data_IF_526417739137
#
_entry.id   IF_526417739137
#
_cell.length_a   1.000
_cell.length_b   1.000
_cell.length_c   1.000
_cell.angle_alpha   90.00
_cell.angle_beta   90.00
_cell.angle_gamma   90.00
#
_symmetry.space_group_name_H-M   'P 1'
#
loop_
_entity.id
_entity.type
_entity.pdbx_description
1 polymer ?
#
# COMPACT_ATOMS: atom_id res chain seq x y z
N UNK A 1 -17.46 25.48 -21.13
CA UNK A 1 -17.23 24.38 -21.64
C UNK A 1 -17.33 23.27 -20.75
N UNK A 2 -18.32 22.55 -20.92
CA UNK A 2 -18.13 21.07 -20.27
C UNK A 2 -17.41 20.17 -20.50
N UNK A 3 -16.20 19.80 -20.08
CA UNK A 3 -15.57 18.54 -19.82
C UNK A 3 -16.43 17.16 -20.48
N UNK A 4 -16.81 17.15 -21.76
CA UNK A 4 -17.35 15.08 -22.07
C UNK A 4 -16.25 14.35 -21.53
N UNK A 5 -16.40 14.12 -21.01
CA UNK A 5 -15.81 12.74 -20.28
C UNK A 5 -15.30 11.65 -21.47
N UNK A 6 -14.17 11.27 -21.72
CA UNK A 6 -13.77 10.59 -23.09
C UNK A 6 -14.37 9.48 -23.15
N UNK A 7 -15.61 8.91 -22.36
CA UNK A 7 -15.45 7.56 -22.01
C UNK A 7 -15.04 6.51 -21.68
N UNK A 8 -13.49 6.55 -21.99
CA UNK A 8 -12.85 5.65 -21.58
C UNK A 8 -12.04 5.43 -20.26
N UNK A 9 -12.01 6.64 -19.31
CA UNK A 9 -12.29 6.87 -18.09
C UNK A 9 -13.55 6.87 -17.29
N UNK A 10 -14.73 6.17 -17.90
CA UNK A 10 -16.13 5.74 -16.77
C UNK A 10 -16.06 5.14 -15.65
N UNK A 11 -15.43 4.14 -16.04
CA UNK A 11 -14.94 3.48 -14.64
C UNK A 11 -13.72 3.55 -13.67
N UNK A 12 -13.24 5.03 -14.00
CA UNK A 12 -12.15 5.00 -13.33
C UNK A 12 -12.41 4.85 -11.81
N UNK A 13 -13.87 5.24 -11.06
CA UNK A 13 -14.25 5.73 -9.84
C UNK A 13 -14.25 4.14 -9.13
N UNK A 14 -14.14 3.35 -9.81
CA UNK A 14 -13.76 1.78 -9.37
C UNK A 14 -12.59 1.70 -8.89
N UNK A 15 -11.53 1.88 -9.86
CA UNK A 15 -9.68 1.34 -9.62
C UNK A 15 -9.50 1.26 -7.99
N UNK A 16 -8.96 -0.07 -7.54
CA UNK A 16 -8.64 0.17 -6.37
C UNK A 16 -9.18 -0.82 -6.00
N UNK A 17 -8.85 -0.99 -4.46
CA UNK A 17 -9.86 -2.64 -3.68
C UNK A 17 -11.20 -1.63 -2.95
N UNK A 18 -11.82 -2.91 -2.60
CA UNK A 18 -13.33 -2.85 -2.19
C UNK A 18 -13.95 -3.58 -1.30
N UNK A 19 -14.90 -3.07 -0.54
CA UNK A 19 -15.28 -4.28 0.87
C UNK A 19 -17.03 -4.07 -0.13
N UNK A 20 -17.54 -4.66 -0.87
CA UNK A 20 -18.80 -5.02 -1.15
C UNK A 20 -19.97 -5.54 -0.47
N UNK A 21 -20.81 -5.25 -0.57
CA UNK A 21 -22.11 -5.90 0.27
C UNK A 21 -23.44 -6.09 -0.69
N UNK A 22 -23.31 -7.30 -0.76
CA UNK A 22 -24.22 -8.23 -2.18
C UNK A 22 -25.67 -8.08 -1.70
N UNK A 23 -26.45 -8.04 -2.04
CA UNK A 23 -27.78 -8.42 -1.64
C UNK A 23 -28.52 -9.07 -3.18
N UNK A 24 -28.72 -10.84 -3.00
CA UNK A 24 -29.19 -11.24 -4.40
C UNK A 24 -30.30 -12.12 -4.07
N UNK A 25 -31.33 -11.62 -5.09
CA UNK A 25 -32.55 -12.78 -5.00
C UNK A 25 -32.57 -13.87 -4.75
N UNK A 26 -33.50 -14.93 -3.66
CA UNK A 26 -33.13 -16.11 -3.39
C UNK A 26 -33.68 -16.86 -4.97
N UNK A 27 -34.96 -16.65 -5.37
CA UNK A 27 -35.71 -16.56 -6.42
C UNK A 27 -35.72 -15.58 -7.67
N UNK A 28 -35.30 -15.65 -8.76
CA UNK A 28 -35.09 -14.80 -10.23
C UNK A 28 -36.71 -14.95 -10.88
N UNK A 29 -37.37 -14.01 -10.64
CA UNK A 29 -38.72 -14.05 -11.66
C UNK A 29 -39.25 -14.51 -11.38
N UNK A 30 -39.45 -15.03 -9.97
CA UNK A 30 -40.56 -15.84 -9.05
C UNK A 30 -41.59 -15.09 -8.54
N UNK A 31 -41.72 -13.74 -8.27
CA UNK A 31 -42.22 -12.89 -7.47
C UNK A 31 -41.80 -12.80 -5.99
N UNK A 32 -40.73 -13.26 -5.48
CA UNK A 32 -40.05 -13.14 -3.89
C UNK A 32 -38.99 -12.13 -4.43
N UNK A 33 -39.30 -11.76 -3.28
CA UNK A 33 -38.53 -10.32 -2.76
C UNK A 33 -37.24 -10.35 -1.79
N UNK A 34 -37.29 -11.78 -1.33
CA UNK A 34 -36.01 -12.75 -0.20
C UNK A 34 -34.34 -12.26 -1.14
N UNK A 35 -33.66 -11.84 -0.43
CA UNK A 35 -32.94 -11.70 -0.69
C UNK A 35 -31.56 -12.56 0.22
N UNK A 36 -30.43 -13.36 -0.32
CA UNK A 36 -29.25 -13.39 0.50
C UNK A 36 -28.60 -12.52 0.21
N UNK A 37 -27.77 -11.76 1.81
CA UNK A 37 -26.90 -11.12 1.89
C UNK A 37 -25.81 -12.12 1.88
N UNK A 38 -24.57 -11.29 2.00
CA UNK A 38 -23.46 -11.12 2.04
C UNK A 38 -22.35 -10.53 1.91
N UNK A 39 -21.25 -10.71 2.26
CA UNK A 39 -19.97 -9.94 1.79
C UNK A 39 -19.44 -10.27 0.66
N UNK A 40 -18.42 -9.55 0.25
CA UNK A 40 -17.12 -9.45 -0.66
C UNK A 40 -16.21 -9.04 -0.78
N UNK A 41 -15.05 -9.17 -1.34
CA UNK A 41 -14.00 -8.46 -1.87
C UNK A 41 -13.86 -7.99 -3.33
N UNK A 42 -13.73 -6.60 -4.18
CA UNK A 42 -13.78 -6.41 -5.59
C UNK A 42 -11.90 -5.79 -5.59
N UNK A 43 -10.92 -6.30 -6.29
CA UNK A 43 -9.61 -5.53 -6.74
C UNK A 43 -9.76 -5.44 -8.16
N UNK A 44 -9.69 -3.70 -8.29
CA UNK A 44 -9.74 -3.65 -10.08
C UNK A 44 -8.51 -2.83 -10.48
N UNK A 45 -8.12 -2.98 -11.45
CA UNK A 45 -6.85 -2.32 -12.32
C UNK A 45 -7.38 -2.30 -14.15
N UNK A 46 -6.55 -1.34 -14.21
CA UNK A 46 -6.52 -1.03 -15.80
C UNK A 46 -5.90 -1.98 -16.70
N UNK A 47 -6.14 -2.59 -17.62
CA UNK A 47 -5.77 -2.95 -18.58
C UNK A 47 -5.66 -2.44 -20.05
N UNK A 48 -4.83 -3.12 -21.16
CA UNK A 48 -4.96 -2.74 -22.50
C UNK A 48 -4.42 -1.53 -22.48
N UNK A 49 -3.70 -0.68 -21.81
CA UNK A 49 -3.22 0.92 -21.60
C UNK A 49 -3.98 1.48 -21.56
N UNK A 50 -5.46 1.17 -21.05
CA UNK A 50 -6.32 2.10 -20.18
C UNK A 50 -7.76 1.96 -20.88
N UNK A 51 -7.71 0.99 -22.28
CA UNK A 51 -8.72 0.87 -23.19
C UNK A 51 -9.54 -0.30 -22.51
N UNK A 52 -9.52 -0.53 -21.45
CA UNK A 52 -10.28 -1.81 -20.31
C UNK A 52 -9.54 -1.82 -18.92
N UNK A 53 -10.29 -2.31 -18.08
CA UNK A 53 -10.28 -2.93 -16.59
C UNK A 53 -11.04 -4.05 -16.92
N UNK A 54 -10.39 -4.95 -15.18
CA UNK A 54 -10.66 -6.11 -15.20
C UNK A 54 -10.60 -5.68 -13.48
N UNK A 55 -11.56 -6.80 -12.92
CA UNK A 55 -11.67 -6.84 -11.22
C UNK A 55 -11.30 -8.22 -10.78
N UNK A 56 -11.24 -8.72 -9.70
CA UNK A 56 -10.92 -9.78 -9.61
C UNK A 56 -11.87 -9.96 -7.84
N UNK A 57 -12.92 -10.60 -8.23
CA UNK A 57 -13.87 -10.57 -7.17
C UNK A 57 -14.24 -11.45 -5.95
N UNK A 58 -13.85 -11.83 -4.82
CA UNK A 58 -14.44 -13.04 -3.98
C UNK A 58 -16.00 -12.58 -3.43
N UNK A 59 -16.51 -13.63 -3.40
CA UNK A 59 -17.65 -13.45 -2.97
C UNK A 59 -18.01 -14.49 -1.62
N UNK A 60 -18.39 -14.04 -0.23
CA UNK A 60 -18.61 -14.81 0.56
C UNK A 60 -19.68 -15.78 0.88
N UNK A 61 -20.24 -15.94 -0.43
CA UNK A 61 -21.14 -16.46 -0.19
C UNK A 61 -21.76 -18.08 0.34
N UNK A 62 -22.97 -17.66 1.20
CA UNK A 62 -23.63 -18.48 2.50
C UNK A 62 -23.27 -20.23 1.74
N UNK A 63 -22.46 -21.15 2.49
CA UNK A 63 -22.13 -22.63 2.00
C UNK A 63 -20.55 -22.51 1.12
N UNK A 64 -20.66 -21.73 0.19
CA UNK A 64 -19.61 -21.62 -0.32
C UNK A 64 -18.80 -20.31 -1.18
N UNK A 65 -17.86 -19.81 -0.65
CA UNK A 65 -17.36 -18.62 -1.44
C UNK A 65 -16.86 -19.22 -2.64
N UNK A 66 -16.58 -18.26 -3.65
CA UNK A 66 -16.15 -18.32 -5.18
C UNK A 66 -15.56 -17.16 -5.06
N UNK A 67 -14.90 -16.92 -6.61
CA UNK A 67 -14.44 -15.93 -6.95
C UNK A 67 -15.00 -15.78 -8.53
N UNK A 68 -15.17 -14.50 -9.05
CA UNK A 68 -15.78 -14.34 -10.16
C UNK A 68 -14.44 -12.88 -10.64
N UNK A 69 -14.71 -12.73 -11.85
CA UNK A 69 -13.78 -12.02 -12.66
C UNK A 69 -14.53 -11.05 -13.56
N UNK A 70 -14.64 -9.72 -13.56
CA UNK A 70 -15.35 -8.94 -14.43
C UNK A 70 -14.19 -8.11 -15.30
N UNK A 71 -14.58 -8.21 -16.77
CA UNK A 71 -13.83 -7.91 -17.98
C UNK A 71 -14.35 -6.81 -18.27
N UNK A 72 -13.74 -5.83 -18.73
CA UNK A 72 -14.53 -4.86 -19.43
C UNK A 72 -13.49 -3.72 -20.13
N UNK A 73 -14.26 -3.85 -22.07
CA UNK A 73 -13.16 -2.88 -22.80
C UNK A 73 -14.35 -1.95 -23.40
N UNK A 74 -13.77 -1.14 -23.51
CA UNK A 74 -14.18 0.51 -24.10
C UNK A 74 -13.76 0.13 -25.85
N UNK A 75 -14.79 0.49 -26.12
CA UNK A 75 -14.67 1.01 -27.99
C UNK A 75 -14.95 2.19 -28.59
N UNK A 76 -13.71 2.82 -29.11
CA UNK A 76 -13.68 4.12 -29.04
C UNK A 76 -14.55 4.69 -30.07
N UNK A 77 -14.45 4.03 -31.13
CA UNK A 77 -15.03 3.79 -32.10
C UNK A 77 -16.91 4.21 -31.82
N UNK A 78 -17.48 2.90 -31.29
CA UNK A 78 -18.97 3.26 -31.05
C UNK A 78 -18.98 4.06 -29.57
N UNK A 79 -18.56 4.22 -28.84
CA UNK A 79 -18.31 4.69 -27.34
C UNK A 79 -19.08 4.08 -26.73
N UNK A 80 -18.67 2.85 -26.18
CA UNK A 80 -19.69 2.17 -25.95
C UNK A 80 -18.80 0.93 -25.04
N UNK A 81 -19.00 0.60 -23.67
CA UNK A 81 -18.17 -0.44 -22.93
C UNK A 81 -19.29 -1.52 -23.09
N UNK A 82 -18.36 -2.90 -23.37
CA UNK A 82 -18.48 -4.22 -23.20
C UNK A 82 -18.27 -4.37 -22.28
N UNK A 83 -19.14 -6.23 -20.79
CA UNK A 83 -18.85 -5.93 -20.11
C UNK A 83 -19.11 -7.35 -19.85
N UNK A 84 -18.35 -8.22 -19.26
CA UNK A 84 -18.17 -9.77 -19.65
C UNK A 84 -17.90 -10.03 -17.77
N UNK A 85 -18.92 -10.93 -16.90
CA UNK A 85 -19.00 -11.68 -15.87
C UNK A 85 -18.10 -13.53 -15.88
N UNK A 86 -16.94 -13.56 -15.61
CA UNK A 86 -16.49 -15.18 -15.46
C UNK A 86 -16.38 -15.32 -14.50
N UNK A 87 -17.26 -16.38 -13.93
CA UNK A 87 -18.00 -17.20 -12.30
C UNK A 87 -16.83 -17.91 -12.42
N UNK A 88 -16.01 -18.15 -11.23
CA UNK A 88 -15.10 -19.23 -10.93
C UNK A 88 -15.51 -20.65 -11.11
N UNK A 89 -16.61 -20.48 -10.71
CA UNK A 89 -17.44 -22.17 -10.53
C UNK A 89 -17.40 -22.87 -11.88
N UNK A 90 -18.12 -21.76 -13.27
CA UNK A 90 -17.90 -22.29 -14.56
C UNK A 90 -16.83 -21.75 -15.19
N UNK A 91 -15.85 -21.73 -14.94
CA UNK A 91 -15.04 -20.50 -15.70
C UNK A 91 -14.13 -20.96 -17.38
N UNK A 92 -15.11 -21.93 -17.97
CA UNK A 92 -15.24 -22.34 -19.20
C UNK A 92 -16.37 -21.43 -20.12
N UNK A 93 -17.20 -21.04 -19.56
CA UNK A 93 -18.73 -20.49 -20.12
C UNK A 93 -18.23 -19.07 -19.88
N UNK A 94 -18.78 -18.32 -21.12
CA UNK A 94 -18.64 -16.74 -21.38
C UNK A 94 -20.03 -16.20 -22.07
N UNK A 95 -20.85 -15.77 -20.70
CA UNK A 95 -21.61 -15.73 -21.33
C UNK A 95 -21.63 -13.66 -22.39
N UNK A 96 -22.28 -13.79 -23.60
CA UNK A 96 -22.37 -12.55 -24.47
C UNK A 96 -22.47 -11.10 -23.12
N UNK A 97 -21.83 -10.06 -23.80
CA UNK A 97 -21.55 -8.96 -22.82
C UNK A 97 -22.67 -7.86 -22.55
N UNK A 98 -23.12 -7.98 -21.19
CA UNK A 98 -23.49 -6.30 -21.62
C UNK A 98 -22.73 -5.70 -21.73
N UNK A 99 -23.82 -4.47 -22.79
CA UNK A 99 -23.23 -3.44 -23.79
C UNK A 99 -23.67 -2.11 -23.34
N UNK A 100 -23.28 -1.02 -23.28
CA UNK A 100 -23.75 0.48 -22.89
C UNK A 100 -22.60 1.78 -22.64
N UNK A 101 -22.86 2.09 -21.95
CA UNK A 101 -22.12 3.73 -20.99
C UNK A 101 -22.38 4.45 -20.07
N UNK A 102 -21.78 5.38 -19.63
CA UNK A 102 -22.62 6.10 -18.83
C UNK A 102 -23.31 7.60 -19.52
N UNK A 103 -23.89 8.40 -18.47
CA UNK A 103 -24.40 9.68 -19.05
C UNK A 103 -25.16 10.23 -17.92
N UNK A 104 -24.75 11.63 -17.33
CA UNK A 104 -25.14 12.00 -16.24
C UNK A 104 -24.61 11.58 -15.34
N UNK A 105 -23.68 10.85 -15.32
CA UNK A 105 -23.37 10.08 -13.67
C UNK A 105 -24.05 8.89 -13.57
N UNK A 106 -24.78 8.29 -14.55
CA UNK A 106 -25.14 6.99 -14.46
C UNK A 106 -25.17 5.85 -15.71
N UNK A 107 -24.51 5.00 -14.98
CA UNK A 107 -23.71 4.14 -16.17
C UNK A 107 -25.01 2.72 -16.40
N UNK A 108 -25.66 2.79 -17.44
CA UNK A 108 -26.58 1.73 -18.22
C UNK A 108 -25.91 1.23 -19.19
N UNK A 109 -26.35 -0.35 -19.27
CA UNK A 109 -25.81 -1.57 -19.86
C UNK A 109 -26.77 -2.46 -20.35
N UNK A 110 -27.20 -2.75 -21.15
CA UNK A 110 -28.02 -4.13 -21.62
C UNK A 110 -27.05 -5.37 -22.46
N UNK A 111 -27.76 -6.39 -22.19
CA UNK A 111 -28.08 -7.98 -23.09
C UNK A 111 -29.18 -8.73 -23.47
N UNK A 112 -29.59 -9.29 -24.08
CA UNK A 112 -30.67 -10.24 -24.23
C UNK A 112 -30.03 -12.01 -23.56
N UNK A 113 -30.83 -12.82 -23.10
CA UNK A 113 -30.22 -14.04 -22.32
C UNK A 113 -31.19 -14.88 -22.32
N UNK A 114 -31.09 -16.10 -21.88
CA UNK A 114 -31.80 -16.97 -21.67
C UNK A 114 -32.12 -17.27 -20.51
N UNK A 115 -33.49 -17.24 -19.31
CA UNK A 115 -33.04 -17.86 -18.27
C UNK A 115 -34.54 -18.85 -17.99
N UNK A 116 -34.16 -19.82 -17.52
CA UNK A 116 -34.65 -20.92 -17.49
C UNK A 116 -35.84 -21.33 -18.64
N UNK A 117 -35.23 -21.37 -20.00
CA UNK A 117 -35.57 -21.32 -21.47
C UNK A 117 -36.54 -19.92 -22.02
N UNK A 118 -36.28 -19.54 -21.28
CA UNK A 118 -37.22 -18.07 -21.38
C UNK A 118 -36.22 -17.29 -21.66
N UNK A 119 -36.78 -16.10 -23.38
CA UNK A 119 -35.89 -15.25 -23.67
C UNK A 119 -36.36 -14.12 -22.41
N UNK A 120 -34.86 -13.33 -21.68
CA UNK A 120 -34.88 -12.01 -20.90
C UNK A 120 -33.79 -11.25 -21.55
N UNK A 121 -34.63 -10.16 -21.31
CA UNK A 121 -33.09 -8.46 -20.91
C UNK A 121 -32.80 -8.55 -19.62
N UNK A 122 -31.63 -8.36 -19.85
CA UNK A 122 -30.35 -7.77 -18.63
C UNK A 122 -30.75 -6.69 -18.99
N UNK A 123 -30.44 -6.34 -17.75
CA UNK A 123 -29.96 -4.71 -17.08
C UNK A 123 -28.47 -4.19 -16.16
N UNK A 124 -27.32 -3.86 -16.75
CA UNK A 124 -26.78 -3.63 -15.28
C UNK A 124 -26.82 -1.77 -15.12
N UNK A 125 -27.15 -1.46 -14.00
CA UNK A 125 -27.47 0.12 -13.29
C UNK A 125 -26.32 0.07 -12.68
N UNK A 126 -24.84 1.38 -12.95
CA UNK A 126 -24.14 1.86 -11.79
C UNK A 126 -24.58 3.70 -11.56
N UNK A 127 -24.82 3.81 -10.20
CA UNK A 127 -25.12 4.94 -9.73
C UNK A 127 -24.38 5.21 -8.54
N UNK A 128 -24.38 6.55 -8.07
CA UNK A 128 -23.84 6.94 -6.74
C UNK A 128 -22.00 6.84 -6.43
N UNK A 129 -21.28 7.08 -8.13
CA UNK A 129 -20.69 6.68 -8.21
C UNK A 129 -19.35 7.20 -7.63
N UNK A 130 -19.97 8.62 -7.26
CA UNK A 130 -18.08 9.37 -6.52
C UNK A 130 -18.20 8.79 -4.63
N UNK A 131 -19.69 8.55 -4.13
CA UNK A 131 -19.80 8.36 -2.53
C UNK A 131 -19.37 7.11 -2.37
N UNK A 132 -20.55 6.28 -2.40
CA UNK A 132 -20.33 4.87 -2.07
C UNK A 132 -21.25 4.36 -3.65
N UNK A 133 -20.32 3.70 -4.35
CA UNK A 133 -21.12 2.88 -5.79
C UNK A 133 -21.91 2.40 -5.24
N UNK A 134 -23.14 1.86 -5.91
CA UNK A 134 -23.78 1.15 -6.45
C UNK A 134 -24.46 0.47 -7.47
N UNK A 135 -24.26 -0.74 -7.40
CA UNK A 135 -24.66 -1.63 -9.09
C UNK A 135 -25.92 -2.33 -8.78
N UNK A 136 -26.57 -2.40 -9.99
CA UNK A 136 -27.50 -3.45 -10.19
C UNK A 136 -27.62 -4.09 -10.66
N UNK A 137 -28.18 -5.73 -10.59
CA UNK A 137 -28.53 -6.39 -12.05
C UNK A 137 -30.11 -6.24 -12.16
N UNK A 138 -31.05 -6.42 -13.34
CA UNK A 138 -32.45 -6.40 -13.21
C UNK A 138 -32.81 -7.37 -14.81
N UNK A 139 -33.60 -8.12 -14.22
CA UNK A 139 -34.46 -9.09 -15.80
C UNK A 139 -35.80 -8.72 -15.82
N UNK A 140 -36.04 -8.44 -17.23
CA UNK A 140 -37.14 -8.35 -17.78
C UNK A 140 -37.54 -9.50 -18.86
N UNK A 141 -38.84 -9.89 -18.50
CA UNK A 141 -39.22 -10.90 -19.34
C UNK A 141 -40.14 -9.80 -20.90
N UNK A 142 -40.22 -8.97 -20.49
CA UNK A 142 -41.31 -8.18 -21.30
C UNK A 142 -40.89 -7.58 -22.23
N UNK A 143 -39.32 -7.23 -22.73
CA UNK A 143 -38.27 -6.54 -23.78
C UNK A 143 -37.99 -5.29 -22.81
N UNK A 144 -38.10 -5.07 -21.50
CA UNK A 144 -37.52 -3.90 -21.27
C UNK A 144 -38.68 -2.83 -20.66
N UNK A 145 -39.81 -3.59 -20.60
CA UNK A 145 -41.14 -2.64 -20.17
C UNK A 145 -41.30 -2.41 -18.58
N UNK A 146 -41.15 -3.55 -17.85
CA UNK A 146 -40.93 -3.88 -16.33
C UNK A 146 -39.47 -4.38 -16.30
N UNK A 147 -38.86 -4.41 -14.79
CA UNK A 147 -37.66 -5.10 -14.67
C UNK A 147 -37.78 -5.58 -13.12
N UNK A 148 -37.45 -6.54 -12.64
CA UNK A 148 -36.87 -6.97 -11.60
C UNK A 148 -35.72 -6.45 -11.15
N UNK A 149 -35.05 -6.29 -10.08
CA UNK A 149 -33.86 -6.04 -9.56
C UNK A 149 -33.69 -7.08 -9.19
N UNK A 150 -32.59 -8.29 -9.22
CA UNK A 150 -32.41 -9.33 -8.66
C UNK A 150 -31.10 -9.49 -7.75
N UNK A 151 -30.06 -8.80 -8.09
CA UNK A 151 -28.54 -8.44 -7.53
C UNK A 151 -28.16 -6.88 -7.50
N UNK A 152 -27.94 -6.97 -6.29
CA UNK A 152 -27.28 -5.50 -5.97
C UNK A 152 -26.09 -5.74 -5.18
N UNK A 153 -25.42 -4.12 -5.40
CA UNK A 153 -23.73 -4.49 -4.79
C UNK A 153 -23.71 -2.71 -4.58
N UNK A 154 -23.08 -2.68 -3.21
CA UNK A 154 -22.69 -1.74 -2.52
C UNK A 154 -21.10 -1.93 -2.23
N UNK A 155 -20.50 -0.82 -2.71
CA UNK A 155 -19.27 -1.07 -2.86
C UNK A 155 -18.79 0.51 -2.19
N UNK A 156 -18.19 0.10 -0.67
CA UNK A 156 -17.49 0.64 0.36
C UNK A 156 -15.86 0.32 -0.12
N UNK A 157 -15.58 1.68 -0.49
CA UNK A 157 -13.74 2.09 -0.71
C UNK A 157 -13.66 1.34 0.67
N UNK A 158 -12.32 -0.05 0.42
CA UNK A 158 -11.59 -0.70 1.52
C UNK A 158 -10.90 0.77 1.73
N UNK A 159 -10.51 1.51 2.59
CA UNK A 159 -8.85 2.85 2.78
C UNK A 159 -8.59 1.59 1.94
N UNK A 160 -7.54 2.12 1.25
CA UNK A 160 -7.06 1.64 0.36
C UNK A 160 -6.24 0.69 1.18
N UNK A 161 -6.17 -0.62 0.58
CA UNK A 161 -5.00 -1.25 1.13
C UNK A 161 -3.47 -0.82 0.59
N UNK A 162 -3.60 0.48 1.01
CA UNK A 162 -2.44 1.06 0.70
C UNK A 162 -1.26 0.02 0.68
N UNK A 163 -0.65 -0.73 -0.44
CA UNK A 163 0.19 -2.32 -0.51
C UNK A 163 1.82 -1.47 0.10
N UNK A 164 1.63 -1.02 1.38
CA UNK A 164 3.02 -0.91 2.24
C UNK A 164 3.49 -2.00 1.39
N UNK A 165 4.68 -1.20 0.90
CA UNK A 165 6.16 -2.06 0.50
C UNK A 165 6.47 -3.75 0.99
N UNK A 166 6.37 -3.50 2.56
CA UNK A 166 7.03 -4.69 3.24
C UNK A 166 6.60 -4.89 4.24
N UNK A 167 6.27 -6.33 4.83
CA UNK A 167 5.50 -6.63 6.17
C UNK A 167 7.28 -6.75 7.13
N UNK A 168 8.47 -6.68 6.65
CA UNK A 168 9.43 -6.70 7.67
C UNK A 168 9.90 -5.53 6.90
N UNK A 169 10.80 -4.98 8.04
CA UNK A 169 11.83 -4.00 7.56
C UNK A 169 13.17 -3.99 8.11
N UNK A 170 14.12 -3.70 8.00
CA UNK A 170 15.54 -3.64 8.60
C UNK A 170 15.80 -1.70 8.33
N UNK A 171 15.78 -1.52 9.56
CA UNK A 171 16.80 0.33 9.56
C UNK A 171 17.58 -0.03 10.44
N UNK A 172 18.70 0.24 9.65
CA UNK A 172 20.11 0.14 9.50
C UNK A 172 20.65 1.02 10.30
N UNK A 173 22.12 1.76 10.44
CA UNK A 173 22.66 2.50 10.94
C UNK A 173 24.09 2.51 10.89
N UNK A 174 24.62 2.76 10.24
CA UNK A 174 26.05 2.08 9.81
C UNK A 174 27.35 3.28 10.62
N UNK A 175 28.10 2.84 11.36
CA UNK A 175 28.97 3.83 11.68
C UNK A 175 30.35 3.72 10.97
N UNK A 176 31.11 4.48 10.16
CA UNK A 176 31.88 4.49 9.22
C UNK A 176 33.18 5.17 9.79
N UNK A 177 34.25 4.42 9.00
CA UNK A 177 35.48 5.17 9.43
C UNK A 177 35.27 6.72 8.96
N UNK A 178 35.79 7.78 9.71
CA UNK A 178 35.63 9.25 9.28
C UNK A 178 36.05 9.48 7.47
N UNK A 179 34.63 10.37 7.19
CA UNK A 179 35.14 10.86 6.19
C UNK A 179 34.72 9.76 5.08
N UNK A 180 34.26 8.77 5.37
CA UNK A 180 34.15 7.48 4.05
C UNK A 180 32.49 7.25 4.10
N UNK A 181 32.16 7.90 4.18
CA UNK A 181 30.96 7.88 3.86
C UNK A 181 30.15 8.19 2.47
N UNK A 182 30.74 9.15 2.10
CA UNK A 182 30.39 9.39 0.33
C UNK A 182 30.83 7.82 -0.35
N UNK A 183 32.14 7.55 0.23
CA UNK A 183 32.70 6.36 -0.88
C UNK A 183 31.89 5.21 -0.34
N UNK A 184 31.44 4.70 0.53
CA UNK A 184 30.04 3.82 0.97
C UNK A 184 28.84 4.17 -0.07
N UNK A 185 28.56 5.43 0.35
CA UNK A 185 27.16 5.88 -1.08
C UNK A 185 27.28 5.30 -2.33
N UNK A 186 28.21 6.19 -2.88
CA UNK A 186 28.78 6.06 -3.87
C UNK A 186 28.53 4.47 -4.66
N UNK A 187 29.54 3.44 -3.64
CA UNK A 187 29.32 1.78 -4.27
C UNK A 187 28.01 1.43 -4.07
N UNK A 188 27.16 1.66 -3.14
CA UNK A 188 25.74 1.30 -2.55
C UNK A 188 25.10 1.52 -3.65
N UNK A 189 24.95 2.70 -4.18
CA UNK A 189 23.99 2.94 -5.52
C UNK A 189 24.17 2.51 -6.69
N UNK A 190 25.86 2.36 -6.77
CA UNK A 190 25.97 2.20 -8.09
C UNK A 190 25.96 0.16 -8.37
N UNK A 191 26.73 -0.24 -6.85
CA UNK A 191 26.50 -1.72 -7.19
C UNK A 191 25.11 -2.23 -6.02
N UNK A 192 24.82 -2.09 -5.28
CA UNK A 192 24.13 -2.63 -4.35
C UNK A 192 22.65 -2.54 -4.68
N UNK A 193 22.15 -1.45 -4.96
CA UNK A 193 20.74 -1.19 -5.33
C UNK A 193 19.55 -2.52 -5.98
N UNK A 194 20.09 -2.66 -7.37
CA UNK A 194 19.31 -3.06 -8.26
C UNK A 194 19.95 -4.80 -7.70
N UNK A 195 21.08 -5.37 -7.60
CA UNK A 195 21.29 -6.48 -6.97
C UNK A 195 20.66 -6.82 -5.83
N UNK A 196 20.33 -6.27 -4.76
CA UNK A 196 19.44 -6.79 -3.83
C UNK A 196 18.21 -6.63 -4.23
N UNK A 197 17.63 -5.59 -5.04
CA UNK A 197 16.25 -5.57 -5.80
C UNK A 197 16.10 -6.91 -6.77
N UNK A 198 17.11 -7.27 -6.93
CA UNK A 198 17.07 -8.80 -8.12
C UNK A 198 16.75 -10.04 -7.71
N UNK A 199 17.05 -9.69 -6.58
CA UNK A 199 16.75 -11.13 -5.12
C UNK A 199 15.34 -10.97 -4.86
N UNK A 200 14.09 -9.60 -4.96
CA UNK A 200 13.11 -9.85 -4.72
C UNK A 200 12.89 -8.79 -3.28
N UNK A 201 14.23 -7.98 -3.01
CA UNK A 201 14.44 -6.95 -1.89
C UNK A 201 13.87 -5.89 -2.19
N UNK A 202 13.34 -4.97 -1.22
CA UNK A 202 12.80 -3.75 -1.81
C UNK A 202 13.85 -2.91 -0.77
N UNK A 203 14.57 -2.05 -1.49
CA UNK A 203 15.70 -1.25 -1.00
C UNK A 203 15.00 0.43 -0.68
N UNK A 204 14.63 0.79 0.14
CA UNK A 204 13.61 2.00 0.48
C UNK A 204 14.54 3.12 0.44
N UNK A 205 15.10 3.01 1.37
CA UNK A 205 15.91 4.39 1.42
C UNK A 205 17.78 4.48 1.60
N UNK A 206 18.07 5.31 1.88
CA UNK A 206 19.77 5.63 1.67
C UNK A 206 20.06 7.20 2.15
N UNK A 207 20.01 7.18 3.41
CA UNK A 207 20.54 8.68 4.04
C UNK A 207 21.72 9.22 4.38
N UNK A 208 22.32 10.30 4.62
CA UNK A 208 23.15 10.97 5.24
C UNK A 208 22.64 11.38 6.53
N UNK A 209 23.10 11.01 7.80
CA UNK A 209 22.64 11.52 9.33
C UNK A 209 23.40 13.15 9.01
N UNK A 210 22.66 14.08 9.35
CA UNK A 210 23.23 15.31 9.43
C UNK A 210 23.40 16.16 10.71
N UNK A 211 23.35 14.95 11.90
CA UNK A 211 23.94 15.39 12.88
C UNK A 211 25.27 14.37 12.85
N UNK A 212 25.18 13.44 12.22
CA UNK A 212 26.41 12.62 12.65
C UNK A 212 26.94 12.33 11.07
N UNK A 213 28.27 13.40 10.84
CA UNK A 213 28.80 13.35 9.52
C UNK A 213 29.57 11.46 9.05
N UNK A 214 29.91 10.95 9.65
CA UNK A 214 30.16 9.29 10.06
C UNK A 214 29.18 8.25 10.22
N UNK A 215 28.14 8.55 10.07
CA UNK A 215 26.67 7.88 10.02
C UNK A 215 26.49 7.81 8.67
N UNK A 216 25.94 6.28 8.06
CA UNK A 216 24.97 6.27 7.37
C UNK A 216 23.70 5.38 7.40
N UNK A 217 22.39 5.83 7.13
CA UNK A 217 21.54 5.67 7.40
C UNK A 217 20.63 4.50 6.32
N UNK A 218 20.03 3.39 6.26
CA UNK A 218 19.55 2.76 5.09
C UNK A 218 18.74 1.76 5.49
N UNK A 219 17.56 1.43 4.64
CA UNK A 219 16.38 0.64 4.95
C UNK A 219 16.29 -0.09 3.73
N UNK A 220 15.97 -1.49 3.79
CA UNK A 220 15.51 -2.36 3.31
C UNK A 220 14.00 -2.78 3.29
N UNK A 221 13.25 -3.93 2.99
CA UNK A 221 11.94 -4.78 3.71
C UNK A 221 12.21 -5.86 2.34
N UNK A 222 11.29 -6.50 2.87
CA UNK A 222 11.19 -8.00 2.75
C UNK A 222 9.63 -8.38 2.64
N UNK A 223 9.04 -9.35 2.19
CA UNK A 223 7.82 -10.33 1.79
C UNK A 223 7.17 -10.82 3.09
N UNK A 224 8.15 -11.07 3.72
CA UNK A 224 8.53 -12.17 5.08
C UNK A 224 9.61 -12.49 5.59
N UNK A 225 9.86 -13.40 6.63
CA UNK A 225 10.89 -13.60 7.18
C UNK A 225 11.26 -14.65 6.52
N UNK A 226 10.91 -15.64 5.76
CA UNK A 226 11.24 -16.48 5.10
C UNK A 226 11.81 -15.87 3.84
N UNK A 227 11.26 -14.88 3.16
CA UNK A 227 11.80 -14.38 2.04
C UNK A 227 12.99 -13.79 2.41
N UNK A 228 13.14 -13.06 4.07
CA UNK A 228 14.52 -12.13 4.10
C UNK A 228 15.44 -13.41 4.10
N UNK A 229 15.52 -14.43 4.86
CA UNK A 229 16.31 -15.21 4.84
C UNK A 229 16.99 -15.90 3.18
N UNK A 230 16.28 -16.17 2.59
CA UNK A 230 16.64 -16.31 1.45
C UNK A 230 16.82 -15.64 0.56
N UNK A 231 16.55 -14.45 0.24
CA UNK A 231 17.10 -12.67 -0.04
C UNK A 231 18.53 -12.41 0.18
N UNK A 232 18.68 -12.49 1.52
CA UNK A 232 19.95 -12.04 2.19
C UNK A 232 20.90 -13.29 1.66
N UNK A 233 20.28 -14.33 1.68
CA UNK A 233 21.37 -15.84 1.07
C UNK A 233 21.81 -15.20 -0.41
N UNK A 234 20.80 -15.24 -1.10
CA UNK A 234 21.11 -14.96 -2.39
C UNK A 234 22.02 -13.47 -2.95
N UNK A 235 21.66 -12.44 -2.19
CA UNK A 235 22.39 -11.44 -2.20
C UNK A 235 23.92 -11.62 -1.31
N UNK A 236 23.95 -11.87 -0.34
CA UNK A 236 25.65 -12.20 0.23
C UNK A 236 26.05 -12.98 -0.18
N UNK A 237 25.77 -14.12 -0.65
CA UNK A 237 26.23 -15.50 -1.58
C UNK A 237 26.92 -15.05 -3.12
N UNK A 238 25.86 -13.66 -3.60
CA UNK A 238 26.80 -13.54 -5.05
C UNK A 238 27.71 -12.93 -5.85
N UNK A 239 27.86 -12.97 -6.67
CA UNK A 239 29.07 -12.29 -7.31
C UNK A 239 29.82 -10.94 -6.64
N UNK A 240 28.21 -10.00 -7.09
CA UNK A 240 28.48 -8.71 -6.70
C UNK A 240 28.95 -8.35 -5.64
N UNK A 241 28.10 -9.06 -4.60
CA UNK A 241 28.71 -8.68 -3.33
C UNK A 241 30.28 -9.50 -2.83
N UNK A 242 30.34 -10.29 -3.66
CA UNK A 242 32.08 -10.94 -3.63
C UNK A 242 32.80 -10.19 -4.25
N UNK A 243 32.86 -9.82 -4.49
CA UNK A 243 33.60 -8.31 -5.47
C UNK A 243 33.70 -7.05 -4.95
N UNK A 244 32.46 -6.64 -4.24
CA UNK A 244 32.72 -5.33 -3.76
C UNK A 244 32.45 -5.28 -2.51
N UNK A 245 32.46 -6.59 -1.17
CA UNK A 245 32.25 -6.40 0.29
C UNK A 245 33.85 -5.92 0.79
N UNK A 246 34.89 -6.43 0.15
CA UNK A 246 36.39 -5.91 0.76
C UNK A 246 36.21 -4.67 0.68
N UNK A 247 35.49 -3.54 -0.43
CA UNK A 247 35.88 -1.83 -0.23
C UNK A 247 34.62 -1.66 0.68
N UNK A 248 33.25 -1.86 0.98
CA UNK A 248 32.37 -1.60 1.49
C UNK A 248 32.67 -1.75 2.91
N UNK A 249 33.34 -3.15 3.67
CA UNK A 249 33.79 -3.28 4.91
C UNK A 249 35.00 -1.96 5.39
N UNK A 250 35.77 -1.53 4.55
CA UNK A 250 36.95 -0.89 4.66
C UNK A 250 36.43 0.36 5.17
N UNK A 251 35.06 0.66 4.82
CA UNK A 251 34.37 2.04 5.30
C UNK A 251 34.12 1.88 6.80
N UNK A 252 33.55 0.79 7.07
CA UNK A 252 32.66 0.33 8.04
C UNK A 252 33.32 0.17 9.47
N UNK A 253 33.67 0.95 10.72
CA UNK A 253 33.35 0.36 11.86
C UNK A 253 32.57 -0.35 12.51
N UNK A 254 31.32 0.00 12.28
CA UNK A 254 30.05 -1.10 12.92
C UNK A 254 28.90 -1.06 11.59
N UNK A 255 28.31 -2.42 11.78
CA UNK A 255 26.71 -2.36 10.81
C UNK A 255 26.22 -2.82 11.48
N UNK A 256 26.19 -3.27 12.53
CA UNK A 256 25.38 -4.22 13.43
C UNK A 256 24.42 -3.61 14.23
N UNK A 257 24.28 -1.90 14.51
CA UNK A 257 23.01 -1.59 15.23
C UNK A 257 21.70 -1.24 13.76
N UNK A 258 21.00 -2.23 14.02
CA UNK A 258 20.23 -2.88 12.88
C UNK A 258 18.61 -3.20 13.66
N UNK A 259 18.05 -2.70 13.38
CA UNK A 259 16.22 -2.90 14.01
C UNK A 259 15.44 -3.37 13.04
N UNK A 260 15.21 -4.65 13.41
CA UNK A 260 13.75 -5.32 12.90
C UNK A 260 12.83 -5.05 12.86
N UNK A 261 12.00 -4.42 11.85
CA UNK A 261 10.48 -4.05 11.88
C UNK A 261 9.57 -4.57 11.41
N UNK A 262 8.34 -4.23 11.89
CA UNK A 262 7.41 -4.63 11.01
C UNK A 262 6.11 -3.63 11.23
N UNK A 263 5.63 -2.93 10.10
CA UNK A 263 4.19 -2.34 10.63
C UNK A 263 3.58 -1.62 11.68
N UNK A 264 2.74 -0.98 12.03
CA UNK A 264 2.11 -1.69 13.02
C UNK A 264 0.44 -1.42 12.38
N UNK A 265 0.28 -1.34 11.68
CA UNK A 265 -1.11 -2.55 10.90
C UNK A 265 -0.90 -2.41 9.56
N UNK A 266 -1.63 -3.27 8.77
CA UNK A 266 -1.11 -3.38 6.89
C UNK A 266 -1.25 -1.75 6.19
N UNK A 267 -1.48 -0.94 7.11
CA UNK A 267 -1.86 0.58 5.98
C UNK A 267 -0.56 1.61 6.68
N UNK A 268 0.24 0.76 7.76
CA UNK A 268 1.29 1.86 8.10
C UNK A 268 1.98 1.98 8.36
N UNK A 269 2.87 0.88 7.17
CA UNK A 269 4.30 0.69 6.52
C UNK A 269 4.60 2.49 5.17
N UNK A 270 5.57 2.02 4.47
CA UNK A 270 6.35 2.91 3.38
C UNK A 270 4.77 2.72 1.92
N UNK A 271 4.63 3.38 1.20
CA UNK A 271 3.88 3.37 0.19
C UNK A 271 4.84 4.42 -0.70
N UNK A 272 5.41 3.23 -1.86
CA UNK A 272 6.67 3.22 -2.26
C UNK A 272 5.97 3.28 -3.91
N UNK A 273 4.83 2.41 -4.29
CA UNK A 273 4.30 2.26 -6.03
C UNK A 273 4.27 3.49 -6.59
N UNK A 274 4.53 4.36 -6.42
CA UNK A 274 4.66 5.76 -7.78
C UNK A 274 5.72 6.23 -7.39
N UNK A 275 6.68 5.75 -6.55
CA UNK A 275 7.68 6.43 -6.66
C UNK A 275 8.74 5.46 -6.96
N UNK A 276 9.74 6.61 -8.46
CA UNK A 276 10.54 6.57 -9.07
C UNK A 276 12.14 5.99 -8.92
N UNK A 277 12.86 5.38 -8.50
CA UNK A 277 14.23 5.49 -8.46
C UNK A 277 15.10 5.96 -9.91
N UNK A 278 16.05 7.48 -9.06
CA UNK A 278 16.85 7.84 -10.36
C UNK A 278 17.69 6.82 -10.76
N UNK A 279 18.15 6.93 -12.10
CA UNK A 279 18.99 6.04 -12.57
C UNK A 279 20.70 6.23 -11.99
N UNK A 280 21.17 5.12 -12.29
CA UNK A 280 22.96 4.93 -11.92
C UNK A 280 23.60 6.37 -12.39
N UNK A 281 24.51 6.65 -11.44
CA UNK A 281 25.30 7.57 -11.38
C UNK A 281 24.65 9.25 -11.40
N UNK A 282 23.19 9.18 -11.15
CA UNK A 282 22.83 10.42 -10.52
C UNK A 282 23.44 11.21 -9.26
N UNK A 283 23.30 12.21 -9.68
CA UNK A 283 23.85 13.09 -8.77
C UNK A 283 23.40 14.42 -8.28
N UNK A 284 22.22 14.61 -8.39
CA UNK A 284 21.29 15.47 -8.39
C UNK A 284 20.86 14.57 -6.70
N UNK A 285 21.02 15.82 -5.78
CA UNK A 285 20.63 15.44 -4.11
C UNK A 285 19.02 15.49 -4.35
N UNK A 286 18.39 14.75 -3.92
CA UNK A 286 17.03 14.42 -3.69
C UNK A 286 16.33 15.32 -2.51
N UNK A 287 15.85 16.55 -2.76
CA UNK A 287 15.60 17.59 -1.61
C UNK A 287 14.68 17.01 -0.78
N UNK A 288 14.47 17.80 0.63
CA UNK A 288 13.66 17.06 1.86
C UNK A 288 14.58 16.70 3.01
N UNK A 289 13.50 16.60 4.05
CA UNK A 289 14.75 15.60 4.79
C UNK A 289 13.80 14.72 5.79
N UNK A 290 14.06 13.58 5.69
CA UNK A 290 13.40 12.75 6.30
C UNK A 290 13.49 12.32 7.85
N UNK A 291 12.49 12.14 8.80
CA UNK A 291 12.87 12.06 10.20
C UNK A 291 12.47 11.10 10.33
N UNK A 292 13.22 10.03 11.60
CA UNK A 292 13.41 9.06 11.79
C UNK A 292 12.67 9.08 13.60
N UNK A 293 11.67 9.39 14.30
CA UNK A 293 11.95 9.32 15.65
C UNK A 293 11.82 7.47 16.18
N UNK A 294 12.40 7.86 17.07
CA UNK A 294 12.55 5.65 17.81
C UNK A 294 12.38 6.01 19.45
N UNK A 295 11.57 5.04 19.47
CA UNK A 295 11.12 5.31 20.91
C UNK A 295 11.16 3.97 21.61
N UNK A 296 12.44 3.77 22.52
CA UNK A 296 12.68 2.49 23.26
C UNK A 296 11.46 2.12 24.58
N UNK A 297 11.11 1.18 24.02
CA UNK A 297 9.41 0.58 25.04
C UNK A 297 9.40 -0.07 26.57
N UNK A 298 10.96 -0.64 26.45
CA UNK A 298 11.66 -1.57 27.41
C UNK A 298 10.85 -2.88 27.76
N UNK A 299 9.30 -2.76 28.69
CA UNK A 299 8.76 -4.06 28.97
C UNK A 299 7.54 -3.59 28.16
N UNK A 300 7.24 -2.44 27.61
CA UNK A 300 5.97 -2.11 27.24
C UNK A 300 5.47 -3.25 25.76
N UNK A 301 4.42 -3.28 25.48
CA UNK A 301 4.29 -3.62 24.63
C UNK A 301 3.95 -3.08 22.89
N UNK A 302 4.65 -2.83 22.27
CA UNK A 302 4.71 -2.10 21.01
C UNK A 302 3.56 -1.60 20.14
N UNK A 303 2.59 -2.97 20.42
CA UNK A 303 1.16 -2.82 19.92
C UNK A 303 0.60 -1.55 20.82
N UNK A 304 0.06 -1.55 22.29
CA UNK A 304 0.19 -0.69 22.96
C UNK A 304 0.40 0.74 23.08
N UNK A 305 1.18 1.16 22.51
CA UNK A 305 2.17 2.33 22.27
C UNK A 305 1.68 2.53 20.74
N UNK A 306 1.76 1.46 20.04
CA UNK A 306 0.90 1.46 18.63
C UNK A 306 -0.38 2.44 18.66
N UNK A 307 -1.20 1.66 19.38
CA UNK A 307 -2.48 2.55 19.93
C UNK A 307 -2.83 3.96 20.37
N UNK A 308 -1.66 3.93 21.13
CA UNK A 308 -1.77 5.02 22.02
C UNK A 308 -1.14 6.28 20.56
N UNK A 309 0.00 6.12 20.19
CA UNK A 309 0.05 6.69 19.22
C UNK A 309 -0.73 7.17 18.08
N UNK A 310 -1.63 6.51 17.13
CA UNK A 310 -2.96 6.68 16.89
C UNK A 310 -3.52 6.99 16.85
N UNK A 311 -4.03 7.51 18.38
CA UNK A 311 -5.28 7.67 18.97
C UNK A 311 -4.99 9.26 19.32
N UNK A 312 -3.75 9.20 20.33
CA UNK A 312 -3.57 10.36 20.60
C UNK A 312 -2.72 11.30 20.35
N UNK A 313 -1.45 10.83 19.86
CA UNK A 313 -0.04 11.62 19.08
C UNK A 313 -0.61 11.92 17.60
N UNK A 314 -0.69 10.83 16.55
CA UNK A 314 -0.97 11.63 15.30
C UNK A 314 -1.87 12.18 15.13
N UNK A 315 -2.89 12.49 15.73
CA UNK A 315 -3.98 13.77 15.26
C UNK A 315 -3.39 15.20 15.70
N UNK A 316 -2.53 15.25 16.57
CA UNK A 316 -1.83 16.33 17.09
C UNK A 316 -0.78 16.85 16.25
N UNK A 317 0.20 15.35 16.10
CA UNK A 317 0.69 15.93 14.84
C UNK A 317 0.47 16.17 13.19
N UNK A 318 -0.42 16.20 12.92
CA UNK A 318 -1.33 15.96 11.96
C UNK A 318 -1.74 17.89 12.00
N UNK A 319 -2.19 17.95 13.33
CA UNK A 319 -3.00 19.32 13.44
C UNK A 319 -2.14 20.67 13.49
N UNK A 320 -0.56 20.22 13.92
CA UNK A 320 0.66 21.05 13.59
C UNK A 320 1.50 21.52 12.16
N UNK A 321 0.30 20.38 11.10
CA UNK A 321 1.44 19.83 9.78
C UNK A 321 1.95 19.12 9.56
N UNK A 322 2.54 17.98 10.12
CA UNK A 322 3.00 16.92 10.25
C UNK A 322 2.55 15.66 9.50
N UNK A 323 2.79 15.37 8.30
CA UNK A 323 2.08 14.37 7.99
C UNK A 323 3.06 12.53 8.08
N UNK A 324 2.67 11.64 8.89
CA UNK A 324 3.50 10.23 9.13
C UNK A 324 3.57 9.61 7.75
N UNK A 325 4.77 9.35 7.75
CA UNK A 325 4.81 8.64 6.35
C UNK A 325 5.08 6.83 6.74
N UNK A 326 5.18 6.58 7.27
CA UNK A 326 5.09 5.59 8.02
C UNK A 326 5.16 5.16 9.85
N UNK A 327 4.86 3.90 10.08
CA UNK A 327 4.77 3.52 11.84
C UNK A 327 5.05 2.18 12.10
N UNK A 328 6.18 1.80 13.13
CA UNK A 328 6.92 0.37 12.67
C UNK A 328 7.17 0.10 14.39
N UNK A 329 6.55 -1.40 14.81
CA UNK A 329 6.99 -1.83 16.31
C UNK A 329 8.07 -2.78 15.88
N UNK A 330 8.95 -3.46 16.50
CA UNK A 330 9.43 -4.74 16.49
C UNK A 330 9.21 -5.55 16.33
N UNK A 331 10.19 -6.08 14.92
CA UNK A 331 9.51 -7.50 14.30
C UNK A 331 10.07 -8.31 15.68
N UNK A 332 9.38 -10.15 16.05
CA UNK A 332 9.57 -10.72 17.35
C UNK A 332 9.76 -11.78 16.60
N UNK A 333 10.16 -11.88 15.61
CA UNK A 333 10.13 -13.30 14.91
C UNK A 333 12.42 -13.38 15.03
N UNK A 334 12.82 -14.46 15.45
CA UNK A 334 13.77 -14.74 15.92
C UNK A 334 14.60 -14.00 14.03
N UNK A 335 16.23 -13.87 14.25
CA UNK A 335 16.95 -13.54 13.18
C UNK A 335 17.21 -14.53 12.60
N UNK A 336 16.22 -15.01 11.30
CA UNK A 336 16.46 -15.88 10.39
C UNK A 336 17.81 -15.85 9.32
N UNK A 337 18.69 -14.51 9.28
CA UNK A 337 20.33 -14.53 8.36
C UNK A 337 21.02 -14.33 9.76
N UNK A 338 21.95 -14.78 10.95
CA UNK A 338 22.38 -14.97 11.68
C UNK A 338 24.30 -14.56 11.11
N UNK A 339 24.13 -14.64 9.94
CA UNK A 339 25.97 -13.70 9.41
C UNK A 339 25.44 -12.54 9.55
N UNK A 340 24.42 -11.55 9.82
CA UNK A 340 23.83 -10.37 9.46
C UNK A 340 23.21 -9.98 11.12
N UNK A 341 23.96 -9.45 11.91
CA UNK A 341 23.72 -9.20 13.21
C UNK A 341 22.44 -8.15 13.17
N UNK A 342 21.36 -9.02 14.51
CA UNK A 342 20.31 -7.37 14.18
C UNK A 342 19.95 -7.12 15.94
N UNK A 343 19.59 -6.14 16.34
CA UNK A 343 19.12 -6.32 17.94
C UNK A 343 17.87 -6.51 18.14
N UNK A 344 18.08 -7.78 18.47
CA UNK A 344 16.89 -8.77 18.81
C UNK A 344 16.75 -8.31 20.36
N UNK A 345 17.27 -7.27 20.86
CA UNK A 345 16.98 -7.21 22.80
C UNK A 345 16.41 -6.10 22.55
N UNK A 346 16.08 -5.24 21.40
CA UNK A 346 15.24 -3.40 21.09
C UNK A 346 14.05 -3.79 20.94
N UNK A 347 13.06 -3.47 21.79
CA UNK A 347 11.64 -3.02 21.65
C UNK A 347 11.45 -2.00 21.55
N UNK A 348 11.35 -1.48 20.07
CA UNK A 348 10.94 -0.32 19.81
C UNK A 348 9.64 -0.22 19.18
N UNK A 349 9.24 1.74 19.33
CA UNK A 349 8.19 2.14 18.27
C UNK A 349 8.96 2.76 17.55
N UNK A 350 8.87 3.25 15.78
CA UNK A 350 9.58 3.72 14.99
C UNK A 350 8.64 4.53 13.82
N UNK A 351 8.56 5.98 14.31
CA UNK A 351 7.54 6.38 12.62
C UNK A 351 8.37 7.08 12.28
N UNK A 352 8.00 7.75 10.98
CA UNK A 352 8.74 8.46 9.81
C UNK A 352 8.24 9.68 9.20
N UNK A 353 8.40 10.85 8.80
CA UNK A 353 7.92 12.12 8.77
C UNK A 353 8.90 12.36 7.37
N UNK A 354 8.22 13.51 6.76
CA UNK A 354 9.03 14.14 5.56
C UNK A 354 9.10 15.49 5.52
N UNK A 355 10.06 16.25 5.34
CA UNK A 355 9.90 17.94 5.68
C UNK A 355 10.26 18.21 4.48
N UNK A 356 9.83 19.43 3.55
CA UNK A 356 10.75 19.81 2.27
C UNK A 356 11.78 20.15 1.94
N UNK A 357 11.94 21.06 3.76
CA UNK A 357 13.65 21.48 3.82
C UNK A 357 13.52 21.92 5.36
N UNK A 358 14.85 22.05 5.72
CA UNK A 358 15.24 22.41 7.44
C UNK A 358 14.44 23.24 7.85
N UNK A 359 14.21 24.37 7.04
CA UNK A 359 13.72 25.43 7.68
C UNK A 359 12.11 24.67 8.40
N UNK A 360 11.25 24.36 7.44
CA UNK A 360 10.11 23.94 7.34
C UNK A 360 10.49 23.12 8.58
N UNK A 361 10.93 21.64 8.55
CA UNK A 361 12.00 21.29 9.33
C UNK A 361 11.77 21.69 11.11
N UNK A 362 12.61 22.95 11.41
CA UNK A 362 13.32 23.55 12.19
C UNK A 362 11.98 24.29 13.31
N UNK A 363 10.93 25.17 11.80
CA UNK A 363 9.30 25.25 12.68
C UNK A 363 8.56 24.02 13.31
N UNK A 364 8.59 23.24 12.49
CA UNK A 364 7.24 22.23 12.77
C UNK A 364 8.03 21.91 13.90
N UNK A 365 9.60 21.13 14.56
CA UNK A 365 10.29 20.72 15.53
C UNK A 365 10.12 21.83 16.76
N UNK A 366 9.99 22.47 16.43
CA UNK A 366 9.46 23.86 17.69
C UNK A 366 8.23 23.21 18.10
N UNK A 367 7.09 23.44 17.37
CA UNK A 367 5.71 23.04 17.29
C UNK A 367 5.42 21.31 18.60
N UNK A 368 6.25 20.50 17.53
CA UNK A 368 6.19 18.92 18.05
C UNK A 368 6.90 19.51 19.58
N UNK A 369 8.09 20.05 20.03
CA UNK A 369 8.78 20.04 21.32
C UNK A 369 7.60 20.86 22.25
N UNK A 370 7.03 21.72 21.93
CA UNK A 370 5.82 22.19 22.35
C UNK A 370 4.82 21.36 23.18
N UNK A 371 4.39 20.64 21.81
CA UNK A 371 3.25 19.34 22.07
C UNK A 371 3.50 18.66 23.41
N UNK A 372 5.00 18.02 22.81
CA UNK A 372 5.22 16.85 23.82
C UNK A 372 5.44 17.63 25.62
N UNK A 373 5.81 18.84 25.98
CA UNK A 373 6.02 19.66 26.91
C UNK A 373 4.59 19.46 27.38
N UNK A 374 3.24 19.17 27.05
CA UNK A 374 1.91 19.19 27.23
C UNK A 374 1.96 18.06 28.78
N UNK A 375 1.51 18.80 29.45
CA UNK A 375 1.32 17.71 30.65
C UNK A 375 0.80 16.21 30.66
N UNK A 376 -0.26 16.70 29.59
CA UNK A 376 -1.18 15.39 29.49
C UNK A 376 -0.06 14.40 28.73
N UNK A 377 0.23 14.53 27.89
CA UNK A 377 0.96 14.30 26.52
C UNK A 377 2.44 13.40 27.43
N UNK A 378 3.02 14.18 28.09
CA UNK A 378 4.36 13.88 28.62
C UNK A 378 4.09 12.90 29.59
N UNK A 379 2.59 12.94 30.45
CA UNK A 379 2.40 11.89 31.18
C UNK A 379 1.91 10.80 30.95
N UNK A 380 1.24 10.37 29.91
CA UNK A 380 0.87 9.35 29.03
C UNK A 380 2.08 8.75 28.32
N UNK A 381 3.13 9.35 27.88
CA UNK A 381 4.46 9.00 27.73
C UNK A 381 5.61 8.47 28.61
N UNK A 382 5.49 9.25 29.52
CA UNK A 382 5.89 8.28 30.80
C UNK A 382 5.53 7.08 31.13
N UNK A 383 3.95 6.43 30.92
CA UNK A 383 3.71 5.49 30.78
C UNK A 383 4.32 4.58 30.23
N UNK A 384 5.37 4.57 28.79
CA UNK A 384 5.07 3.36 27.89
C UNK A 384 6.89 3.58 27.94
N UNK A 385 7.38 4.59 28.15
CA UNK A 385 9.01 5.31 28.19
C UNK A 385 9.26 5.89 29.16
N UNK A 386 10.74 5.58 29.39
CA UNK A 386 11.51 6.04 30.38
C UNK A 386 12.88 7.41 29.71
N UNK A 387 12.93 6.61 28.58
CA UNK A 387 13.88 7.81 28.07
C UNK A 387 13.41 8.66 26.86
N UNK A 388 14.19 9.56 26.48
CA UNK A 388 14.01 10.57 25.38
C UNK A 388 13.97 10.05 24.02
N UNK A 389 12.74 9.93 23.00
CA UNK A 389 13.08 9.12 21.76
C UNK A 389 14.62 9.49 21.31
N UNK A 390 15.26 8.74 20.33
CA UNK A 390 16.29 9.06 19.34
C UNK A 390 15.38 9.39 18.03
N UNK A 391 16.44 10.37 17.50
CA UNK A 391 15.70 11.06 16.68
C UNK A 391 16.70 11.43 15.13
N UNK A 392 16.70 10.95 14.58
CA UNK A 392 17.60 11.02 13.11
C UNK A 392 17.07 11.89 12.08
N UNK A 393 17.51 12.98 11.99
CA UNK A 393 17.59 13.84 10.95
C UNK A 393 18.39 13.34 9.70
N UNK A 394 17.76 13.03 8.24
CA UNK A 394 18.27 12.38 7.63
C UNK A 394 18.11 13.16 6.36
N UNK A 395 18.78 13.27 5.56
CA UNK A 395 19.13 13.78 4.14
C UNK A 395 19.56 12.57 3.10
N UNK A 396 18.11 12.29 2.38
CA UNK A 396 18.16 11.20 1.33
C UNK A 396 19.26 11.69 0.24
N UNK A 397 19.80 10.52 -0.44
CA UNK A 397 21.04 10.37 -1.14
C UNK A 397 20.26 10.24 -2.76
N UNK A 398 20.91 10.41 -3.50
CA UNK A 398 20.47 10.59 -4.91
C UNK A 398 19.43 9.68 -5.57
N UNK A 399 19.74 8.47 -4.96
CA UNK A 399 18.60 7.27 -5.12
C UNK A 399 17.78 6.43 -4.48
N UNK A 400 17.80 7.48 -3.42
CA UNK A 400 16.97 7.15 -2.39
C UNK A 400 15.16 6.93 -2.74
N UNK A 401 14.43 6.18 -2.32
CA UNK A 401 12.98 6.13 -2.70
C UNK A 401 12.05 7.15 -1.45
N UNK A 402 12.97 7.47 -0.42
CA UNK A 402 11.91 8.58 0.50
C UNK A 402 12.53 9.79 0.78
#
# INVERSE_FOLDING_TARGET
MENEATGVNDFDFLIGTWRVHHCRLKERLAGNHECIEFDGTCAMQKILGGAGNMDDNVLDFPGAAYRAVTLRTYDATKKQWSIWWIDGRSPSHLDPPVVGGFKNGVGTFYANDIFKGKPIRIRFLWTNLTTKPHWEQAFSEDGGKTWETNWTMEFVKNPTSVRTCCPVVELRQYTLVPGARETLIGLFEREFIETQEATGMSVIGQFRDLHNPDRFVWMRGFGDMDARAAQLQAFYGGPVWKAHRDAANATMIDSDDVLLLRPTSPAAGFQLEKISRAPVGSIMKREGIVVATIYHLGTTKGADFATFFERELQPHLTNVGITVLASFVTETHANTFPGLPVREDANVFVWFSRFPDGETHQRLAAAVSELMRQREVTTKLAEFTREQPEVLLLSPTARSLL
#
